data_IF_796864151717
#
_entry.id   IF_796864151717
#
_cell.length_a   1.000
_cell.length_b   1.000
_cell.length_c   1.000
_cell.angle_alpha   90.00
_cell.angle_beta   90.00
_cell.angle_gamma   90.00
#
_symmetry.space_group_name_H-M   'P 1'
#
loop_
_entity.id
_entity.type
_entity.pdbx_description
1 polymer ?
#
# COMPACT_ATOMS: atom_id res chain seq x y z
N UNK A 1 0.55 -20.53 -63.10
CA UNK A 1 0.79 -20.64 -61.83
C UNK A 1 1.81 -20.14 -60.66
N UNK A 2 3.03 -19.12 -61.31
CA UNK A 2 4.03 -18.23 -60.68
C UNK A 2 2.51 -17.05 -60.31
N UNK A 3 1.97 -16.73 -61.17
CA UNK A 3 0.79 -15.19 -60.85
C UNK A 3 -0.47 -15.25 -59.81
N UNK A 4 -0.76 -16.65 -59.58
CA UNK A 4 -1.52 -17.03 -58.20
C UNK A 4 -0.55 -16.75 -57.11
N UNK A 5 -0.11 -17.28 -57.02
CA UNK A 5 1.01 -17.55 -56.52
C UNK A 5 1.49 -16.25 -55.16
N UNK A 6 1.72 -14.75 -56.51
CA UNK A 6 1.90 -13.53 -56.10
C UNK A 6 0.66 -13.03 -55.71
N UNK A 7 -0.29 -13.41 -56.47
CA UNK A 7 -1.43 -12.28 -55.73
C UNK A 7 -2.05 -12.73 -54.51
N UNK A 8 -1.80 -13.77 -53.75
CA UNK A 8 -2.21 -14.52 -52.64
C UNK A 8 -1.02 -14.32 -51.55
N UNK A 9 0.28 -13.81 -52.04
CA UNK A 9 1.31 -13.14 -51.04
C UNK A 9 1.06 -11.63 -50.60
N UNK A 10 0.44 -11.01 -52.23
CA UNK A 10 0.00 -9.41 -51.88
C UNK A 10 -1.20 -9.43 -50.76
N UNK A 11 -2.42 -10.20 -51.03
CA UNK A 11 -3.54 -10.44 -50.26
C UNK A 11 -3.10 -10.64 -49.09
N UNK A 12 -2.18 -11.53 -48.23
CA UNK A 12 -1.95 -11.87 -46.98
C UNK A 12 -0.87 -10.74 -46.54
N UNK A 13 -0.34 -9.85 -47.27
CA UNK A 13 0.54 -9.29 -46.77
C UNK A 13 -0.10 -7.39 -46.09
N UNK A 14 -1.79 -7.53 -47.08
CA UNK A 14 -2.44 -6.42 -47.07
C UNK A 14 -3.25 -6.63 -45.35
N UNK A 15 -3.49 -7.80 -45.71
CA UNK A 15 -4.29 -8.24 -44.45
C UNK A 15 -3.56 -7.96 -43.25
N UNK A 16 -2.26 -8.24 -43.29
CA UNK A 16 -1.25 -8.36 -42.30
C UNK A 16 -1.28 -6.96 -41.79
N UNK A 17 -0.99 -5.94 -42.91
CA UNK A 17 -0.61 -4.43 -42.83
C UNK A 17 -2.34 -3.66 -41.74
N UNK A 18 -3.29 -4.51 -42.41
CA UNK A 18 -4.59 -4.03 -41.65
C UNK A 18 -4.62 -4.33 -39.85
N UNK A 19 -4.49 -5.70 -39.68
CA UNK A 19 -3.81 -6.20 -38.65
C UNK A 19 -2.64 -5.23 -37.68
N UNK A 20 -2.10 -4.77 -38.38
CA UNK A 20 -0.91 -4.39 -37.32
C UNK A 20 -1.40 -2.74 -37.31
N UNK A 21 -1.82 -2.29 -38.03
CA UNK A 21 -2.92 -0.89 -37.96
C UNK A 21 -3.66 -0.95 -36.53
N UNK A 22 -4.39 -1.64 -37.16
CA UNK A 22 -5.42 -2.19 -35.84
C UNK A 22 -4.72 -2.54 -34.49
N UNK A 23 -3.95 -3.75 -34.04
CA UNK A 23 -3.09 -3.61 -32.93
C UNK A 23 -2.37 -2.08 -32.36
N UNK A 24 -1.98 -1.83 -33.72
CA UNK A 24 -1.27 -0.25 -32.80
C UNK A 24 -2.04 1.00 -32.45
N UNK A 25 -3.57 0.96 -33.27
CA UNK A 25 -4.64 2.08 -32.59
C UNK A 25 -4.87 1.36 -31.38
N UNK A 26 -4.88 0.35 -30.83
CA UNK A 26 -5.89 -0.37 -29.78
C UNK A 26 -4.48 -0.53 -28.91
N UNK A 27 -3.07 -0.43 -28.92
CA UNK A 27 -1.77 -0.31 -28.42
C UNK A 27 -1.98 1.16 -27.79
N UNK A 28 -2.33 2.53 -28.33
CA UNK A 28 -2.19 3.55 -28.30
C UNK A 28 -3.17 3.78 -27.55
N UNK A 29 -4.70 3.44 -27.24
CA UNK A 29 -5.57 3.44 -26.63
C UNK A 29 -5.79 3.13 -25.59
N UNK A 30 -4.53 2.24 -25.19
CA UNK A 30 -4.49 1.02 -23.89
C UNK A 30 -3.28 1.92 -22.93
N UNK A 31 -2.06 2.38 -23.77
CA UNK A 31 -0.91 3.25 -23.41
C UNK A 31 -2.11 4.91 -22.62
N UNK A 32 -2.87 5.04 -23.11
CA UNK A 32 -3.28 6.28 -22.96
C UNK A 32 -4.83 5.92 -21.43
N UNK A 33 -4.92 5.09 -21.92
CA UNK A 33 -5.60 4.13 -20.36
C UNK A 33 -4.68 4.14 -19.66
N UNK A 34 -3.90 3.73 -19.50
CA UNK A 34 -2.44 3.27 -18.02
C UNK A 34 -1.88 4.71 -17.13
N UNK A 35 -2.14 5.65 -18.58
CA UNK A 35 -1.55 6.72 -18.35
C UNK A 35 -2.84 7.49 -17.11
N UNK A 36 -3.74 7.62 -17.94
CA UNK A 36 -5.11 8.43 -17.22
C UNK A 36 -5.08 7.73 -15.46
N UNK A 37 -5.07 6.25 -15.47
CA UNK A 37 -5.27 5.51 -14.57
C UNK A 37 -4.29 5.20 -13.77
N UNK A 38 -2.97 5.66 -13.74
CA UNK A 38 -2.18 6.24 -13.19
C UNK A 38 -1.64 7.42 -12.57
N UNK A 39 -2.47 8.09 -13.03
CA UNK A 39 -3.04 9.80 -12.69
C UNK A 39 -3.72 9.49 -11.62
N UNK A 40 -5.22 9.44 -11.45
CA UNK A 40 -6.16 8.84 -11.00
C UNK A 40 -5.85 8.05 -10.23
N UNK A 41 -4.74 7.19 -9.96
CA UNK A 41 -4.33 6.15 -8.92
C UNK A 41 -3.77 7.31 -8.03
N UNK A 42 -2.57 7.98 -8.10
CA UNK A 42 -1.80 8.68 -7.12
C UNK A 42 -2.84 9.88 -7.03
N UNK A 43 -3.74 10.58 -7.56
CA UNK A 43 -4.44 11.53 -6.78
C UNK A 43 -5.29 11.11 -5.58
N UNK A 44 -5.97 9.91 -6.30
CA UNK A 44 -6.66 9.26 -4.64
C UNK A 44 -6.19 8.67 -3.61
N UNK A 45 -4.83 8.18 -3.91
CA UNK A 45 -3.64 7.96 -3.37
C UNK A 45 -3.34 8.95 -2.13
N UNK A 46 -3.37 10.03 -2.32
CA UNK A 46 -2.83 11.12 -2.09
C UNK A 46 -3.92 12.01 -1.01
N UNK A 47 -5.23 11.80 -1.65
CA UNK A 47 -6.72 12.11 -0.91
C UNK A 47 -6.83 11.53 0.64
N UNK A 48 -6.27 9.71 0.51
CA UNK A 48 -6.62 9.30 1.02
C UNK A 48 -5.42 9.34 2.54
N UNK A 49 -4.13 9.75 1.74
CA UNK A 49 -3.22 9.81 2.95
C UNK A 49 -3.44 11.17 3.70
N UNK A 50 -3.57 12.28 2.92
CA UNK A 50 -4.19 13.60 3.38
C UNK A 50 -5.22 13.40 4.53
N UNK A 51 -6.67 12.40 4.24
CA UNK A 51 -7.69 12.47 5.18
C UNK A 51 -7.49 11.40 6.37
N UNK A 52 -6.25 10.64 6.12
CA UNK A 52 -5.44 9.91 7.33
C UNK A 52 -4.54 10.56 8.22
N UNK A 53 -4.38 12.02 7.96
CA UNK A 53 -3.41 12.82 8.67
C UNK A 53 -1.98 13.00 7.97
N UNK A 54 -1.10 14.07 7.45
CA UNK A 54 0.11 14.09 7.17
C UNK A 54 1.55 13.62 8.18
N UNK A 55 0.92 13.80 9.05
CA UNK A 55 2.01 13.30 10.33
C UNK A 55 1.25 11.92 11.44
N UNK A 56 1.83 11.30 11.09
CA UNK A 56 1.44 9.47 11.94
C UNK A 56 2.28 9.29 13.10
N UNK A 57 1.72 8.78 14.18
CA UNK A 57 2.59 8.22 15.54
C UNK A 57 1.72 7.08 15.48
N UNK A 58 2.70 5.88 15.22
CA UNK A 58 2.43 4.75 15.95
C UNK A 58 3.54 4.18 17.09
N UNK A 59 2.39 3.55 17.70
CA UNK A 59 3.44 2.80 18.71
C UNK A 59 3.07 1.36 18.95
N UNK A 60 4.20 0.54 18.55
CA UNK A 60 4.77 -0.89 18.90
C UNK A 60 5.20 -1.31 20.07
N UNK A 61 5.08 -2.39 20.55
CA UNK A 61 5.06 -3.11 22.08
C UNK A 61 5.98 -3.95 21.32
N UNK A 62 7.45 -3.97 21.89
CA UNK A 62 8.02 -5.05 21.78
C UNK A 62 7.65 -6.42 22.30
N UNK A 63 7.59 -7.76 21.60
CA UNK A 63 7.56 -9.21 22.62
C UNK A 63 8.60 -8.77 23.57
N UNK A 64 8.24 -9.39 24.81
CA UNK A 64 9.37 -9.63 25.74
C UNK A 64 10.24 -11.38 25.16
N UNK A 65 11.22 -11.01 25.35
CA UNK A 65 12.15 -11.63 25.21
C UNK A 65 13.02 -12.74 26.81
N UNK A 66 13.70 -13.43 26.76
CA UNK A 66 14.06 -14.62 27.76
C UNK A 66 14.88 -13.78 28.74
N UNK A 67 15.39 -12.73 28.07
CA UNK A 67 16.58 -11.80 28.81
C UNK A 67 16.11 -10.85 29.88
N UNK A 68 14.65 -10.50 29.22
CA UNK A 68 13.92 -9.48 29.60
C UNK A 68 12.88 -9.65 31.18
N UNK A 69 13.32 -11.09 31.33
CA UNK A 69 12.55 -11.55 32.97
C UNK A 69 12.46 -11.09 34.01
N UNK A 70 14.31 -10.37 34.07
CA UNK A 70 14.56 -9.59 35.78
C UNK A 70 14.04 -8.29 35.80
N UNK A 71 13.19 -7.89 34.58
CA UNK A 71 13.44 -6.10 35.20
C UNK A 71 11.57 -5.98 34.90
N UNK A 72 11.28 -5.89 36.41
CA UNK A 72 9.68 -4.85 36.98
C UNK A 72 9.03 -4.98 35.94
N UNK A 73 7.62 -5.84 36.54
CA UNK A 73 5.88 -5.48 36.42
C UNK A 73 5.46 -4.28 35.87
N UNK A 74 6.50 -4.20 34.77
CA UNK A 74 5.32 -3.14 33.66
C UNK A 74 4.18 -3.68 33.28
N UNK A 75 3.21 -3.67 33.48
CA UNK A 75 1.77 -4.17 32.79
C UNK A 75 1.44 -3.13 31.96
N UNK A 76 1.64 -3.72 30.64
CA UNK A 76 0.57 -2.96 29.22
C UNK A 76 -0.25 -3.80 29.07
N UNK A 77 -1.51 -2.86 29.12
CA UNK A 77 -2.28 -3.57 28.86
C UNK A 77 -3.46 -2.69 27.08
N UNK A 78 -4.07 -3.59 26.81
CA UNK A 78 -4.52 -3.09 25.57
C UNK A 78 -6.34 -2.38 25.56
N UNK A 79 -6.61 -1.06 25.63
CA UNK A 79 -8.27 -0.82 26.07
C UNK A 79 -8.93 -1.50 24.61
N UNK A 80 -10.30 -1.84 25.61
CA UNK A 80 -10.97 -2.59 24.28
C UNK A 80 -12.14 -1.94 24.21
N UNK A 81 -12.75 -0.75 25.05
CA UNK A 81 -13.41 -0.10 24.52
C UNK A 81 -13.30 0.48 22.73
N UNK A 82 -14.52 0.69 22.41
CA UNK A 82 -15.29 0.92 20.60
C UNK A 82 -13.88 2.45 20.32
N UNK A 83 -13.90 3.08 21.41
CA UNK A 83 -13.05 4.32 20.68
C UNK A 83 -11.85 4.29 20.28
N UNK A 84 -11.22 3.18 21.51
CA UNK A 84 -9.25 3.30 21.86
C UNK A 84 -8.82 1.57 20.97
N UNK A 85 -10.06 0.98 20.63
CA UNK A 85 -9.81 -0.26 19.56
C UNK A 85 -8.46 0.11 19.04
N UNK A 86 -7.32 -0.30 19.25
CA UNK A 86 -6.36 -0.55 18.37
C UNK A 86 -5.45 0.95 18.26
N UNK A 87 -5.84 1.88 19.06
CA UNK A 87 -5.42 2.88 19.26
C UNK A 87 -4.68 3.96 20.13
N UNK A 88 -5.12 3.37 21.73
CA UNK A 88 -5.23 3.57 22.58
C UNK A 88 -4.02 2.02 23.30
N UNK A 89 -2.88 2.66 23.90
CA UNK A 89 -2.29 1.76 25.74
C UNK A 89 -2.32 2.59 26.62
N UNK A 90 -2.55 1.23 27.35
CA UNK A 90 -2.71 1.52 29.10
C UNK A 90 -1.24 0.91 29.50
N UNK A 91 -0.50 1.68 30.58
CA UNK A 91 1.21 1.84 30.95
C UNK A 91 0.66 1.43 32.59
N UNK A 92 0.77 0.21 33.18
CA UNK A 92 1.08 0.87 34.93
C UNK A 92 2.28 0.76 35.41
N UNK A 93 2.73 2.17 35.69
CA UNK A 93 4.45 1.97 36.85
C UNK A 93 4.28 2.72 37.59
N UNK A 94 4.61 1.95 38.92
CA UNK A 94 4.81 2.23 40.64
C UNK A 94 3.10 2.87 40.66
N UNK A 95 2.07 2.04 40.56
CA UNK A 95 1.03 1.64 40.79
C UNK A 95 0.38 3.28 40.26
N UNK A 96 0.62 3.93 39.24
CA UNK A 96 0.12 4.72 38.41
C UNK A 96 -0.65 4.36 36.91
N UNK A 97 -1.61 4.46 36.59
CA UNK A 97 -2.04 4.33 35.38
C UNK A 97 -1.91 5.32 34.36
N UNK A 98 -1.20 5.38 33.47
CA UNK A 98 -0.84 6.32 32.21
C UNK A 98 -1.68 5.56 30.76
N UNK A 99 -2.51 6.81 30.57
CA UNK A 99 -3.37 6.06 29.15
C UNK A 99 -2.42 7.41 28.09
N UNK A 100 -2.11 6.28 26.52
CA UNK A 100 -2.02 7.11 25.47
C UNK A 100 -2.71 6.63 24.44
N UNK A 101 -3.06 7.52 23.62
CA UNK A 101 -3.99 7.48 22.50
C UNK A 101 -2.94 7.73 21.16
N UNK A 102 -2.96 7.03 19.79
CA UNK A 102 -2.14 6.64 18.74
C UNK A 102 -2.80 6.87 18.01
N UNK A 103 -2.45 6.89 16.59
CA UNK A 103 -3.06 6.22 15.48
C UNK A 103 -3.32 5.40 15.13
N UNK A 104 -2.49 4.37 15.25
CA UNK A 104 -2.70 2.83 15.82
C UNK A 104 -1.07 2.30 16.87
N UNK A 105 -1.71 1.08 17.34
CA UNK A 105 -1.02 0.20 18.43
C UNK A 105 -0.84 -0.91 17.84
N UNK A 106 0.36 -1.40 17.89
CA UNK A 106 0.59 -2.72 17.46
C UNK A 106 1.18 -3.61 18.81
N UNK A 107 0.53 -4.01 18.94
CA UNK A 107 0.77 -5.25 20.59
C UNK A 107 2.19 -6.19 20.42
N UNK A 108 2.57 -6.57 21.28
CA UNK A 108 3.29 -7.45 21.47
C UNK A 108 3.24 -8.92 20.21
N UNK A 109 2.43 -9.57 20.05
CA UNK A 109 2.18 -10.44 18.76
C UNK A 109 2.35 -9.83 17.25
N UNK A 110 2.20 -8.61 16.81
CA UNK A 110 2.32 -7.84 15.56
C UNK A 110 3.55 -8.25 14.92
N UNK A 111 3.13 -8.87 13.69
CA UNK A 111 4.26 -8.89 13.27
C UNK A 111 5.19 -7.86 12.26
N UNK A 112 6.33 -8.11 11.67
CA UNK A 112 6.66 -7.43 10.71
C UNK A 112 5.80 -7.00 9.70
N UNK A 113 5.17 -7.97 8.54
CA UNK A 113 4.02 -7.66 7.53
C UNK A 113 3.31 -6.83 8.36
N UNK A 114 2.69 -7.23 9.35
CA UNK A 114 1.16 -6.36 9.65
C UNK A 114 1.88 -4.46 9.78
N UNK A 115 2.80 -4.21 10.15
CA UNK A 115 3.42 -2.70 10.70
C UNK A 115 3.93 -2.30 9.13
N UNK A 116 4.45 -3.20 7.93
CA UNK A 116 4.77 -2.95 6.63
C UNK A 116 3.74 -2.66 5.98
N UNK A 117 2.36 -3.04 6.18
CA UNK A 117 1.00 -2.60 5.14
C UNK A 117 0.89 -2.11 5.78
N UNK A 118 0.79 -1.14 7.10
CA UNK A 118 0.19 -0.10 7.43
C UNK A 118 1.07 1.14 6.80
N UNK A 119 2.82 0.99 6.51
CA UNK A 119 3.35 2.04 6.11
C UNK A 119 3.81 2.09 4.76
N UNK A 120 3.46 0.71 4.11
CA UNK A 120 3.49 0.62 2.40
C UNK A 120 3.03 1.78 1.84
N UNK A 121 1.60 2.13 2.34
CA UNK A 121 1.33 3.44 1.73
C UNK A 121 1.99 4.93 1.42
N UNK A 122 2.90 5.13 2.23
CA UNK A 122 4.19 6.33 2.68
C UNK A 122 5.31 6.44 1.82
N UNK A 123 5.37 4.64 1.29
CA UNK A 123 6.82 4.43 1.06
C UNK A 123 5.80 4.64 -0.95
N UNK A 124 4.96 4.44 -1.16
CA UNK A 124 3.88 4.77 -2.27
C UNK A 124 4.08 6.31 -2.79
N UNK A 125 3.71 6.80 -1.47
CA UNK A 125 3.64 8.33 -1.94
C UNK A 125 4.73 8.57 -1.97
N UNK A 126 6.77 8.37 -1.36
CA UNK A 126 7.53 8.72 -1.39
C UNK A 126 7.78 8.39 -3.19
N UNK A 127 7.25 6.96 -3.47
CA UNK A 127 7.39 6.95 -4.89
C UNK A 127 6.79 7.88 -5.65
N UNK A 128 5.63 8.03 -5.61
CA UNK A 128 4.69 9.24 -6.79
C UNK A 128 5.74 10.23 -6.58
N UNK A 129 6.05 10.84 -5.86
CA UNK A 129 7.03 12.24 -6.07
C UNK A 129 6.28 13.11 -4.81
N UNK A 130 5.21 12.74 -3.86
CA UNK A 130 4.98 13.36 -2.81
C UNK A 130 5.99 14.04 -1.71
N UNK A 131 5.83 15.58 -1.35
CA UNK A 131 6.98 16.24 -0.92
C UNK A 131 6.30 16.45 0.53
#
# INVERSE_FOLDING_TARGET
>A
MADLSALKTRAMFEEQKRIIRELRDQLADKEFQVVEGEKLRKKLHNTVLELKGNIRVFCRVRPLLREDRSETDMAVSYPTSMEMLGRGIELVQNGQKHVFTFDKVFNHGASQQEVFTEISQLVQSALDGYK
#
